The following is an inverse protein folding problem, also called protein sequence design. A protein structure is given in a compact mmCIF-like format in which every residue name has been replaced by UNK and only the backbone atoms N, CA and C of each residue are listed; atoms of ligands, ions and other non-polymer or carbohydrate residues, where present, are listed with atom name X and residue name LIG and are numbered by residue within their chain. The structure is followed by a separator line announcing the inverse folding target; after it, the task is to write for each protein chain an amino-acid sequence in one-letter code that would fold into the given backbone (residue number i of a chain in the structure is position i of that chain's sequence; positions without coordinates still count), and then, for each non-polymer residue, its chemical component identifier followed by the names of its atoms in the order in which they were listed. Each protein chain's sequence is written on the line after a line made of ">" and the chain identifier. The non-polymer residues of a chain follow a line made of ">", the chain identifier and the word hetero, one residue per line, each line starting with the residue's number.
data_IF_154402087630
#
_entry.id   IF_154402087630
#
_cell.length_a   1.000
_cell.length_b   1.000
_cell.length_c   1.000
_cell.angle_alpha   90.00
_cell.angle_beta   90.00
_cell.angle_gamma   90.00
#
_symmetry.space_group_name_H-M   'P 1'
#
loop_
_entity.id
_entity.type
_entity.pdbx_description
1 polymer ?
#
# COMPACT_ATOMS: atom_id res chain seq x y z
N UNK A 1 8.48 9.82 11.66
CA UNK A 1 7.28 8.43 11.27
C UNK A 1 8.51 7.10 11.32
N UNK A 2 7.35 6.03 12.14
CA UNK A 2 8.18 5.03 12.75
C UNK A 2 7.43 3.97 12.03
N UNK A 3 8.16 2.62 11.57
CA UNK A 3 7.45 1.87 10.51
C UNK A 3 5.79 0.89 10.56
N UNK A 4 6.01 1.30 12.19
CA UNK A 4 4.00 0.87 12.24
C UNK A 4 3.04 1.84 11.53
N UNK A 5 3.36 3.15 11.86
CA UNK A 5 2.85 3.99 11.31
C UNK A 5 2.77 4.25 9.53
N UNK A 6 3.90 3.94 9.14
CA UNK A 6 3.98 3.70 7.65
C UNK A 6 3.21 2.52 7.11
N UNK A 7 3.21 1.14 7.69
CA UNK A 7 2.72 0.19 7.29
C UNK A 7 1.02 0.52 7.41
N UNK A 8 0.63 1.11 8.72
CA UNK A 8 -0.48 1.57 8.50
C UNK A 8 -1.01 2.30 7.52
N UNK A 9 -0.09 3.72 7.33
CA UNK A 9 -0.87 4.69 5.60
C UNK A 9 -1.00 3.66 4.87
N UNK A 10 0.29 2.86 4.69
CA UNK A 10 0.39 1.85 2.98
C UNK A 10 -0.91 1.08 2.97
N UNK A 11 -1.22 0.58 3.93
CA UNK A 11 -3.05 -0.38 4.44
C UNK A 11 -3.78 0.21 4.30
N UNK A 12 -4.37 1.83 5.45
CA UNK A 12 -4.92 2.84 5.01
C UNK A 12 -5.11 3.24 3.65
N UNK A 13 -4.26 3.37 2.87
CA UNK A 13 -4.13 3.80 1.19
C UNK A 13 -4.85 2.93 0.54
N UNK A 14 -5.24 1.99 0.78
CA UNK A 14 -5.89 0.85 0.04
C UNK A 14 -7.89 1.01 0.40
N UNK A 15 -8.03 1.74 1.50
CA UNK A 15 -9.52 2.33 1.94
C UNK A 15 -9.89 3.54 1.33
N UNK A 16 -9.00 4.13 1.73
CA UNK A 16 -9.01 5.75 1.94
C UNK A 16 -8.03 6.82 1.09
N UNK A 17 -8.21 7.50 0.66
CA UNK A 17 -7.52 8.74 -0.46
C UNK A 17 -6.26 9.22 1.08
N UNK A 18 -5.26 9.16 1.08
CA UNK A 18 -4.72 9.47 1.96
C UNK A 18 -4.42 11.03 1.64
N UNK A 19 -3.88 11.74 3.05
CA UNK A 19 -4.00 13.57 2.85
C UNK A 19 -2.41 13.91 2.25
N UNK A 20 -2.13 14.69 1.73
CA UNK A 20 -0.95 15.36 0.92
C UNK A 20 0.23 15.16 2.13
N UNK A 21 0.06 15.78 3.60
CA UNK A 21 1.09 15.49 4.61
C UNK A 21 1.80 13.81 4.54
N UNK A 22 0.29 12.95 4.77
CA UNK A 22 0.41 11.68 4.96
C UNK A 22 1.74 11.06 3.85
N UNK A 23 0.70 11.44 2.59
CA UNK A 23 1.52 10.78 1.06
C UNK A 23 3.34 11.42 1.34
N UNK A 24 3.56 12.60 1.98
CA UNK A 24 5.09 13.12 2.13
C UNK A 24 5.56 12.21 3.15
N UNK A 25 4.81 11.75 4.35
CA UNK A 25 5.78 11.56 5.12
C UNK A 25 5.90 9.64 5.14
N UNK A 26 5.33 9.07 4.16
CA UNK A 26 5.14 7.67 3.61
C UNK A 26 6.66 7.67 2.88
N UNK A 27 6.69 8.63 1.88
CA UNK A 27 7.58 8.41 0.58
C UNK A 27 8.74 9.09 1.05
N UNK A 28 9.00 10.01 2.16
CA UNK A 28 10.65 10.28 2.76
C UNK A 28 10.99 8.60 3.30
N UNK A 29 9.78 7.97 4.44
CA UNK A 29 10.41 6.79 5.07
C UNK A 29 10.44 5.53 4.05
N UNK A 30 10.12 5.88 2.77
CA UNK A 30 10.23 4.47 2.15
C UNK A 30 12.04 5.14 1.47
N UNK A 31 12.26 5.53 0.93
CA UNK A 31 13.60 6.51 0.77
C UNK A 31 14.61 5.80 1.84
N UNK A 32 14.62 5.45 3.15
CA UNK A 32 15.49 5.17 4.10
C UNK A 32 14.99 3.71 4.30
N UNK A 33 13.99 3.52 4.49
CA UNK A 33 13.71 1.98 5.20
C UNK A 33 12.88 1.28 4.06
N UNK A 34 14.26 -0.33 3.23
CA UNK A 34 13.42 -0.77 2.12
C UNK A 34 12.47 -1.99 2.65
N UNK A 35 12.44 -2.08 4.11
CA UNK A 35 11.46 -2.92 4.54
C UNK A 35 9.85 -2.59 4.43
N UNK A 36 9.74 -1.08 5.24
CA UNK A 36 8.15 -0.84 4.68
C UNK A 36 8.19 -0.77 2.85
N UNK A 37 9.14 -0.40 2.42
CA UNK A 37 8.99 -0.34 0.56
C UNK A 37 8.86 -1.75 -0.03
N UNK A 38 9.25 -2.59 0.91
CA UNK A 38 8.65 -3.85 0.22
C UNK A 38 7.46 -4.26 0.61
N UNK A 39 7.03 -3.93 2.32
CA UNK A 39 5.72 -3.93 2.21
C UNK A 39 4.74 -3.30 1.38
N UNK A 40 5.29 -1.92 0.70
CA UNK A 40 3.92 -1.57 -0.06
C UNK A 40 3.96 -2.00 -1.17
N UNK A 41 4.97 -2.78 -1.59
CA UNK A 41 5.15 -3.75 -2.77
C UNK A 41 4.16 -4.63 -2.82
N UNK A 42 4.50 -5.61 -1.52
CA UNK A 42 3.65 -7.07 -1.79
C UNK A 42 2.20 -6.18 -1.19
N UNK A 43 1.89 -5.53 -0.83
CA UNK A 43 0.18 -5.13 -0.28
C UNK A 43 -0.38 -4.56 -1.77
N UNK A 44 0.02 -3.55 -2.73
CA UNK A 44 0.34 -3.27 -4.20
C UNK A 44 -0.22 -4.99 -4.44
N UNK A 45 0.71 -5.85 -4.44
CA UNK A 45 0.55 -7.33 -5.50
C UNK A 45 -0.71 -8.34 -5.06
N UNK A 46 -1.13 -8.22 -3.81
CA UNK A 46 -1.90 -9.18 -3.11
C UNK A 46 -3.19 -7.83 -3.79
N UNK A 47 -3.39 -6.49 -3.44
CA UNK A 47 -4.89 -6.43 -4.50
C UNK A 47 -4.76 -6.25 -6.26
N UNK A 48 -3.67 -6.65 -6.35
CA UNK A 48 -4.00 -6.75 -8.06
C UNK A 48 -4.41 -7.68 -8.08
N UNK A 49 -4.02 -8.68 -7.34
CA UNK A 49 -4.16 -10.37 -7.69
C UNK A 49 -5.69 -10.10 -7.39
N UNK A 50 -6.42 -9.67 -5.99
CA UNK A 50 -7.85 -9.85 -5.55
C UNK A 50 -8.25 -9.00 -6.54
N UNK A 51 -8.25 -8.15 -7.09
CA UNK A 51 -8.94 -7.73 -8.39
C UNK A 51 -8.95 -8.37 -9.42
N UNK A 52 -7.64 -9.40 -10.04
CA UNK A 52 -7.96 -9.94 -10.94
C UNK A 52 -8.68 -11.01 -11.16
N UNK A 53 -8.29 -11.64 -9.78
CA UNK A 53 -9.36 -12.40 -9.46
C UNK A 53 -10.91 -12.11 -9.72
N UNK A 54 -11.68 -11.28 -9.17
CA UNK A 54 -12.33 -10.66 -9.04
C UNK A 54 -13.40 -10.13 -10.82
N UNK A 55 -12.52 -9.84 -11.43
CA UNK A 55 -12.91 -9.93 -12.98
C UNK A 55 -12.97 -11.33 -13.95
N UNK A 56 -12.13 -12.30 -13.45
CA UNK A 56 -11.98 -13.61 -13.92
C UNK A 56 -13.01 -14.39 -13.53
N UNK A 57 -13.81 -14.08 -12.38
CA UNK A 57 -15.06 -14.86 -11.90
C UNK A 57 -16.30 -14.63 -12.73
N UNK A 58 -16.34 -13.31 -13.20
CA UNK A 58 -17.32 -12.75 -14.46
C UNK A 58 -17.11 -13.64 -15.65
N UNK A 59 -16.36 -14.46 -16.15
CA UNK A 59 -16.67 -14.80 -17.36
C UNK A 59 -16.72 -16.69 -17.17
N UNK A 60 -17.71 -17.46 -16.74
CA UNK A 60 -18.23 -18.27 -16.26
C UNK A 60 -19.95 -17.99 -16.24
#
# INVERSE_FOLDING_TARGET
>A
MNCRQVTRLISDSKERKLTLKEKIGVKTHLIICPYCRQFKHHCEHISKLMKDFATKDGEY
#
